data_IF_635082005666
#
_entry.id   IF_635082005666
#
_cell.length_a   1.000
_cell.length_b   1.000
_cell.length_c   1.000
_cell.angle_alpha   90.00
_cell.angle_beta   90.00
_cell.angle_gamma   90.00
#
_symmetry.space_group_name_H-M   'P 1'
#
loop_
_entity.id
_entity.type
_entity.pdbx_description
1 polymer ?
#
# COMPACT_ATOMS: atom_id res chain seq x y z
N UNK A 1 15.23 -16.50 -4.12
CA UNK A 1 15.11 -15.53 -5.17
C UNK A 1 16.15 -14.76 -4.12
N UNK A 2 17.56 -14.53 -4.12
CA UNK A 2 18.46 -14.21 -3.74
C UNK A 2 18.92 -13.20 -4.66
N UNK A 3 18.73 -11.79 -4.71
CA UNK A 3 19.35 -10.67 -5.24
C UNK A 3 20.75 -10.67 -5.91
N UNK A 4 20.92 -11.17 -7.53
CA UNK A 4 21.96 -11.11 -7.67
C UNK A 4 22.71 -9.47 -7.50
N UNK A 5 23.76 -9.52 -6.47
CA UNK A 5 24.50 -8.20 -6.49
C UNK A 5 25.51 -8.53 -7.34
N UNK A 6 25.88 -7.15 -7.86
CA UNK A 6 26.72 -6.85 -8.68
C UNK A 6 28.54 -6.92 -8.51
N UNK A 7 29.35 -6.90 -8.83
CA UNK A 7 30.64 -6.99 -8.40
C UNK A 7 31.07 -5.76 -7.52
N UNK A 8 31.63 -5.70 -6.28
CA UNK A 8 31.86 -4.76 -5.42
C UNK A 8 30.52 -3.96 -4.91
N UNK A 9 29.16 -4.47 -4.94
CA UNK A 9 28.15 -4.26 -4.33
C UNK A 9 27.32 -5.16 -3.37
N UNK A 10 27.11 -4.10 -2.06
CA UNK A 10 27.31 -4.70 -0.77
C UNK A 10 26.21 -4.31 -0.17
N UNK A 11 25.66 -5.62 0.04
CA UNK A 11 24.05 -5.95 0.79
C UNK A 11 23.79 -4.90 2.51
N UNK A 12 23.07 -4.28 2.00
CA UNK A 12 22.86 -3.28 3.07
C UNK A 12 21.69 -4.13 4.16
N UNK A 13 20.03 -3.85 3.70
CA UNK A 13 19.45 -4.65 4.18
C UNK A 13 18.39 -4.67 3.34
N UNK A 14 17.14 -5.81 3.49
CA UNK A 14 15.89 -6.22 3.60
C UNK A 14 15.08 -5.47 4.13
N UNK A 15 14.11 -4.66 3.76
CA UNK A 15 12.34 -4.19 4.26
C UNK A 15 11.64 -4.70 3.68
N UNK A 16 10.66 -5.47 4.74
CA UNK A 16 9.40 -6.03 4.62
C UNK A 16 8.37 -5.22 4.87
N UNK A 17 6.77 -4.87 4.25
CA UNK A 17 6.29 -4.00 5.06
C UNK A 17 5.82 -4.52 6.09
N UNK A 18 5.31 -3.50 7.21
CA UNK A 18 4.63 -4.29 8.70
C UNK A 18 3.12 -3.77 8.24
N UNK A 19 2.73 -5.06 9.32
CA UNK A 19 1.15 -5.54 9.02
C UNK A 19 0.47 -4.31 9.00
N UNK A 20 0.65 -3.50 10.14
CA UNK A 20 0.07 -2.26 10.25
C UNK A 20 0.16 -1.77 9.29
N UNK A 21 0.68 -0.98 8.63
CA UNK A 21 0.25 -0.43 6.68
C UNK A 21 -0.55 -0.97 6.48
N UNK A 22 -0.74 -2.17 6.17
CA UNK A 22 -2.42 -3.23 5.57
C UNK A 22 -3.56 -3.05 6.26
N UNK A 23 -3.68 -1.91 7.16
CA UNK A 23 -5.05 -2.11 8.74
C UNK A 23 -6.34 -1.96 7.32
N UNK A 24 -5.52 -1.19 6.77
CA UNK A 24 -7.03 -1.00 5.85
C UNK A 24 -7.78 -2.35 5.40
N UNK A 25 -7.14 -2.87 4.75
CA UNK A 25 -7.61 -4.33 4.25
C UNK A 25 -7.94 -5.01 5.26
N UNK A 26 -6.76 -5.03 6.29
CA UNK A 26 -7.85 -6.24 7.36
C UNK A 26 -8.90 -5.86 7.77
N UNK A 27 -9.29 -4.52 8.37
CA UNK A 27 -10.39 -3.90 8.84
C UNK A 27 -11.62 -4.33 7.89
N UNK A 28 -11.16 -4.03 6.54
CA UNK A 28 -12.53 -4.48 5.42
C UNK A 28 -12.85 -5.88 4.99
N UNK A 29 -11.68 -6.74 5.49
CA UNK A 29 -12.30 -8.26 5.22
C UNK A 29 -12.86 -8.83 7.26
N UNK A 30 -12.25 -7.85 8.21
CA UNK A 30 -13.16 -8.09 9.32
C UNK A 30 -14.10 -7.73 9.47
N UNK A 31 -14.67 -6.48 8.64
CA UNK A 31 -16.44 -5.89 8.61
C UNK A 31 -16.80 -6.53 7.78
N UNK A 32 -16.45 -7.35 6.96
CA UNK A 32 -16.82 -8.60 5.82
C UNK A 32 -17.65 -9.59 7.04
N UNK A 33 -16.39 -10.49 7.62
CA UNK A 33 -16.89 -11.48 8.47
C UNK A 33 -17.53 -10.53 9.88
N UNK A 34 -17.49 -9.95 10.27
CA UNK A 34 -18.83 -9.53 10.96
C UNK A 34 -20.11 -8.91 10.91
N UNK A 35 -20.22 -8.82 9.74
CA UNK A 35 -21.51 -8.27 8.52
C UNK A 35 -22.00 -10.09 8.82
N UNK A 36 -20.92 -10.88 8.16
CA UNK A 36 -21.45 -12.24 7.77
C UNK A 36 -22.47 -12.72 8.92
N UNK A 37 -21.17 -12.62 10.03
CA UNK A 37 -21.78 -13.43 10.74
C UNK A 37 -23.07 -12.84 11.90
N UNK A 38 -23.07 -10.81 11.74
CA UNK A 38 -24.13 -10.85 12.41
C UNK A 38 -25.70 -11.37 11.24
N UNK A 39 -25.30 -11.47 10.55
CA UNK A 39 -26.15 -12.22 9.08
C UNK A 39 -26.97 -13.27 9.61
N UNK A 40 -25.65 -14.31 10.09
CA UNK A 40 -26.23 -15.86 10.09
C UNK A 40 -26.75 -15.83 11.43
N UNK A 41 -26.22 -15.06 12.28
CA UNK A 41 -26.76 -14.89 14.29
C UNK A 41 -28.29 -14.96 14.33
N UNK A 42 -29.13 -14.23 13.20
CA UNK A 42 -30.53 -14.15 13.28
C UNK A 42 -30.97 -13.20 14.46
N UNK A 43 -31.91 -12.49 14.28
CA UNK A 43 -32.55 -11.13 14.99
C UNK A 43 -33.78 -12.12 15.68
N UNK A 44 -33.34 -12.62 16.69
CA UNK A 44 -34.71 -12.95 17.22
C UNK A 44 -35.72 -11.90 17.54
N UNK A 45 -35.30 -10.60 17.76
CA UNK A 45 -35.90 -9.61 17.84
C UNK A 45 -36.84 -9.21 16.60
N UNK A 46 -36.15 -8.97 15.16
CA UNK A 46 -36.90 -8.67 14.52
C UNK A 46 -37.36 -9.67 13.52
N UNK A 47 -38.32 -10.33 13.46
CA UNK A 47 -38.97 -11.29 13.01
C UNK A 47 -39.21 -10.93 10.92
N UNK A 48 -39.27 -9.43 10.85
CA UNK A 48 -39.63 -8.93 9.51
C UNK A 48 -37.84 -9.12 8.68
N UNK A 49 -36.81 -9.17 9.93
CA UNK A 49 -35.24 -8.99 9.26
C UNK A 49 -34.89 -10.60 8.12
N UNK A 50 -35.96 -11.83 8.73
CA UNK A 50 -35.40 -12.58 7.81
C UNK A 50 -36.00 -12.34 6.24
N UNK A 51 -37.25 -11.75 6.15
CA UNK A 51 -37.42 -10.99 4.87
C UNK A 51 -36.50 -10.01 4.04
N UNK A 52 -35.92 -9.52 4.89
CA UNK A 52 -35.02 -8.14 4.44
C UNK A 52 -33.34 -8.48 4.60
N UNK A 53 -33.10 -9.63 4.99
CA UNK A 53 -31.93 -10.52 4.91
C UNK A 53 -30.76 -10.23 3.60
N UNK A 54 -31.55 -10.56 2.55
CA UNK A 54 -30.79 -10.24 1.39
C UNK A 54 -30.48 -8.80 1.23
N UNK A 55 -31.17 -7.63 1.14
CA UNK A 55 -31.39 -6.12 1.04
C UNK A 55 -30.45 -6.17 2.30
N UNK A 56 -30.41 -6.07 3.40
CA UNK A 56 -29.52 -5.83 4.53
C UNK A 56 -27.93 -6.54 3.87
N UNK A 57 -27.84 -7.51 3.15
CA UNK A 57 -26.66 -8.10 2.78
C UNK A 57 -25.89 -7.16 1.40
N UNK A 58 -26.76 -6.87 0.63
CA UNK A 58 -26.48 -6.68 -0.41
C UNK A 58 -26.53 -4.58 -0.14
N UNK A 59 -26.88 -4.21 0.75
CA UNK A 59 -26.07 -2.78 1.27
C UNK A 59 -25.29 -2.78 1.90
N UNK A 60 -25.26 -3.74 2.72
CA UNK A 60 -23.70 -3.47 3.72
C UNK A 60 -22.86 -4.33 2.82
N UNK A 61 -22.41 -4.69 1.93
CA UNK A 61 -21.92 -4.86 0.98
C UNK A 61 -21.41 -4.19 0.29
N UNK A 62 -22.40 -3.54 -0.57
CA UNK A 62 -22.24 -2.49 -1.78
C UNK A 62 -21.95 -1.31 -1.27
N UNK A 63 -22.46 -0.79 -0.10
CA UNK A 63 -21.85 0.66 -0.27
C UNK A 63 -20.77 0.66 0.50
N UNK A 64 -19.71 -0.59 1.37
CA UNK A 64 -18.72 -0.11 1.91
C UNK A 64 -17.55 -0.39 0.18
N UNK A 65 -18.24 -1.57 -0.92
CA UNK A 65 -17.33 -1.53 -1.81
C UNK A 65 -17.31 -0.07 -2.66
N UNK A 66 -18.55 0.39 -3.07
CA UNK A 66 -18.52 1.38 -4.19
C UNK A 66 -18.20 2.46 -3.15
N UNK A 67 -17.93 2.97 -1.94
CA UNK A 67 -17.16 3.85 -1.07
C UNK A 67 -15.74 3.06 -1.41
N UNK A 68 -15.17 2.54 -1.17
CA UNK A 68 -14.10 1.62 -1.26
C UNK A 68 -13.11 1.84 -3.19
N UNK A 69 -14.94 2.17 -3.79
CA UNK A 69 -14.11 1.85 -5.46
C UNK A 69 -13.91 3.45 -5.56
N UNK A 70 -15.08 4.21 -5.07
CA UNK A 70 -14.92 5.81 -5.66
C UNK A 70 -13.92 6.47 -5.05
N UNK A 71 -13.25 6.15 -4.02
CA UNK A 71 -12.09 6.68 -2.76
C UNK A 71 -10.70 6.11 -3.18
N UNK A 72 -10.67 4.72 -4.09
CA UNK A 72 -9.57 4.67 -4.42
C UNK A 72 -9.28 3.83 -6.04
N UNK A 73 -10.49 4.39 -6.63
CA UNK A 73 -10.39 3.59 -7.95
C UNK A 73 -9.93 2.65 -8.87
N UNK A 74 -10.44 1.50 -8.12
CA UNK A 74 -9.63 0.26 -7.85
C UNK A 74 -11.46 -0.43 -8.81
N UNK A 75 -11.85 -0.46 -10.05
CA UNK A 75 -13.18 -1.16 -10.44
C UNK A 75 -12.86 -2.53 -9.69
N UNK A 76 -11.79 -3.71 -9.86
CA UNK A 76 -11.80 -4.51 -9.00
C UNK A 76 -12.40 -4.78 -7.41
N UNK A 77 -12.76 -3.78 -6.86
CA UNK A 77 -14.03 -3.80 -5.33
C UNK A 77 -15.24 -3.95 -5.94
N UNK A 78 -15.46 -3.23 -6.98
CA UNK A 78 -16.66 -2.97 -7.31
C UNK A 78 -17.28 -4.52 -8.00
N UNK A 79 -16.31 -4.92 -8.90
CA UNK A 79 -16.79 -6.63 -9.29
C UNK A 79 -16.47 -7.33 -7.83
N UNK A 80 -15.71 -7.27 -7.01
CA UNK A 80 -15.65 -8.52 -6.12
C UNK A 80 -17.34 -8.26 -5.45
N UNK A 81 -17.43 -6.95 -4.59
CA UNK A 81 -18.34 -6.93 -4.18
C UNK A 81 -19.83 -7.40 -4.60
N UNK A 82 -20.38 -7.05 -6.52
CA UNK A 82 -21.22 -7.46 -7.10
C UNK A 82 -21.20 -9.27 -6.81
N UNK A 83 -20.27 -9.96 -6.77
CA UNK A 83 -19.84 -11.15 -7.14
C UNK A 83 -20.15 -11.63 -5.88
N UNK A 84 -20.10 -10.94 -4.83
CA UNK A 84 -20.41 -11.76 -3.62
C UNK A 84 -21.95 -11.50 -3.07
N UNK A 85 -22.13 -10.19 -3.62
CA UNK A 85 -24.00 -10.10 -3.60
C UNK A 85 -24.68 -11.38 -4.26
N UNK A 86 -23.60 -11.53 -5.93
CA UNK A 86 -24.82 -12.47 -6.41
C UNK A 86 -24.84 -13.94 -5.68
N UNK A 87 -23.42 -14.03 -5.10
CA UNK A 87 -23.68 -15.35 -4.65
C UNK A 87 -24.17 -15.63 -3.24
N UNK A 88 -24.24 -14.41 -2.33
CA UNK A 88 -25.14 -14.16 -1.17
C UNK A 88 -26.67 -14.72 -1.73
N UNK A 89 -27.05 -14.29 -2.94
CA UNK A 89 -27.92 -14.37 -3.71
C UNK A 89 -28.55 -15.76 -4.11
N UNK A 90 -27.77 -16.51 -4.45
CA UNK A 90 -27.73 -17.57 -4.71
C UNK A 90 -27.50 -18.35 -3.51
N UNK A 91 -27.58 -18.41 -2.48
CA UNK A 91 -27.21 -18.90 -0.85
C UNK A 91 -28.70 -18.56 -0.52
N UNK A 92 -29.47 -17.06 -0.80
CA UNK A 92 -30.62 -17.19 -0.31
C UNK A 92 -31.77 -18.22 -0.62
N UNK A 93 -31.59 -18.11 -2.20
CA UNK A 93 -32.60 -19.02 -3.11
C UNK A 93 -32.49 -20.83 -2.90
N UNK A 94 -31.15 -21.24 -1.96
CA UNK A 94 -30.98 -22.58 -2.02
C UNK A 94 -30.78 -23.06 -0.77
N UNK A 95 -30.69 -22.11 0.55
CA UNK A 95 -30.58 -22.59 1.70
C UNK A 95 -31.23 -21.94 2.71
N UNK A 96 -31.87 -20.85 2.15
CA UNK A 96 -32.73 -19.83 2.66
C UNK A 96 -32.21 -18.39 3.50
N UNK A 97 -32.81 -17.71 3.96
CA UNK A 97 -32.31 -16.26 4.61
C UNK A 97 -31.51 -16.24 5.46
N UNK A 98 -31.05 -17.39 6.49
CA UNK A 98 -29.43 -17.49 7.01
C UNK A 98 -28.31 -17.88 6.12
N UNK A 99 -28.74 -18.60 5.11
CA UNK A 99 -27.28 -18.66 4.41
C UNK A 99 -26.70 -17.96 3.82
N UNK A 100 -27.52 -16.45 3.69
CA UNK A 100 -26.81 -15.24 2.86
C UNK A 100 -25.70 -14.70 3.31
N UNK A 101 -25.62 -14.63 4.88
CA UNK A 101 -24.06 -14.45 5.90
C UNK A 101 -23.17 -15.30 5.12
N UNK A 102 -23.07 -16.98 5.01
CA UNK A 102 -22.19 -17.72 4.35
C UNK A 102 -20.96 -17.29 3.85
N UNK A 103 -21.55 -16.69 2.14
CA UNK A 103 -20.13 -15.99 1.29
C UNK A 103 -19.58 -14.83 1.78
N UNK A 104 -20.24 -14.29 2.91
CA UNK A 104 -19.82 -12.95 3.35
C UNK A 104 -18.74 -13.82 3.87
N UNK A 105 -18.97 -14.29 5.08
CA UNK A 105 -18.20 -14.74 6.09
C UNK A 105 -16.94 -15.48 5.12
N UNK A 106 -17.00 -16.47 4.47
CA UNK A 106 -16.27 -17.54 3.56
C UNK A 106 -15.04 -16.05 2.96
N UNK A 107 -15.35 -15.47 2.23
CA UNK A 107 -15.05 -13.99 1.49
C UNK A 107 -13.74 -13.50 2.38
N UNK A 108 -14.60 -13.08 3.78
CA UNK A 108 -14.19 -12.49 4.87
C UNK A 108 -12.55 -13.22 5.44
N UNK A 109 -12.92 -14.11 5.52
CA UNK A 109 -12.18 -15.43 6.00
C UNK A 109 -11.03 -15.85 5.58
N UNK A 110 -11.27 -16.08 3.67
CA UNK A 110 -10.05 -15.77 2.66
C UNK A 110 -9.55 -14.42 2.48
N UNK A 111 -9.97 -13.76 2.90
CA UNK A 111 -9.56 -12.18 2.42
C UNK A 111 -8.35 -11.87 3.55
N UNK A 112 -8.59 -12.07 4.85
CA UNK A 112 -7.36 -11.67 5.84
C UNK A 112 -6.09 -12.76 5.47
N UNK A 113 -5.43 -13.79 5.24
CA UNK A 113 -4.69 -14.88 4.75
C UNK A 113 -4.16 -14.01 3.29
N UNK A 114 -5.28 -14.07 2.59
CA UNK A 114 -4.60 -13.78 0.93
C UNK A 114 -4.26 -12.29 0.97
N UNK A 115 -4.65 -10.75 2.00
CA UNK A 115 -3.98 -10.06 2.29
C UNK A 115 -2.74 -9.95 2.72
N UNK A 116 -2.19 -11.22 3.93
CA UNK A 116 -1.05 -11.49 4.25
C UNK A 116 -0.06 -11.64 2.97
N UNK A 117 -0.68 -12.97 2.37
CA UNK A 117 0.14 -13.15 1.11
C UNK A 117 0.45 -12.06 0.46
N UNK A 118 -0.52 -11.18 0.52
CA UNK A 118 -0.22 -9.69 -0.89
C UNK A 118 0.71 -9.11 -0.37
N UNK A 119 0.55 -8.65 1.31
CA UNK A 119 1.70 -7.92 1.90
C UNK A 119 3.12 -8.49 1.66
N UNK A 120 3.02 -9.98 2.12
CA UNK A 120 4.84 -11.07 2.14
C UNK A 120 4.73 -10.55 0.50
N UNK A 121 4.37 -10.91 -0.18
CA UNK A 121 4.58 -10.74 -2.09
C UNK A 121 5.62 -8.95 -1.93
N UNK A 122 5.61 -7.91 -1.41
CA UNK A 122 6.08 -6.88 -1.21
C UNK A 122 7.21 -7.14 -0.81
N UNK A 123 8.70 -6.41 -1.50
CA UNK A 123 9.99 -6.93 -0.61
C UNK A 123 10.66 -5.66 -1.06
N UNK A 124 11.31 -4.75 -0.48
CA UNK A 124 12.15 -3.67 -0.95
C UNK A 124 13.98 -4.21 -0.34
N UNK A 125 14.86 -3.70 -1.18
CA UNK A 125 16.13 -4.08 -0.94
C UNK A 125 16.90 -2.66 -1.24
N UNK A 126 18.14 -2.41 -0.02
CA UNK A 126 18.27 -1.53 -0.14
C UNK A 126 20.20 -1.67 -0.32
N UNK A 127 20.72 -1.60 -1.15
CA UNK A 127 22.43 -1.99 -1.27
C UNK A 127 23.46 -0.09 -1.52
N UNK A 128 24.17 -0.47 -1.56
CA UNK A 128 25.42 0.31 -1.59
C UNK A 128 25.31 1.42 -3.12
N UNK A 129 24.61 0.80 -4.00
CA UNK A 129 24.18 0.99 -5.13
C UNK A 129 23.55 1.48 -5.82
N UNK A 130 22.04 0.65 -5.17
CA UNK A 130 20.52 0.80 -5.73
C UNK A 130 19.78 0.56 -4.72
N UNK A 131 18.55 0.89 -5.42
CA UNK A 131 17.28 0.69 -4.82
C UNK A 131 16.46 0.14 -5.02
N UNK A 132 16.47 -1.17 -4.99
CA UNK A 132 15.47 -2.85 -5.21
C UNK A 132 14.19 -2.99 -4.61
N UNK A 133 13.09 -2.40 -5.34
CA UNK A 133 11.41 -2.63 -5.50
C UNK A 133 11.26 -3.68 -6.11
N UNK A 134 10.18 -4.42 -5.13
CA UNK A 134 9.87 -5.71 -5.61
C UNK A 134 8.41 -5.79 -5.44
N UNK A 135 6.93 -5.61 -6.20
CA UNK A 135 5.86 -5.93 -5.84
C UNK A 135 5.16 -6.85 -6.74
N UNK A 136 4.17 -7.34 -6.42
CA UNK A 136 3.15 -8.10 -6.80
C UNK A 136 3.17 -9.25 -6.66
N UNK A 137 1.51 -10.33 -6.27
CA UNK A 137 1.21 -11.21 -5.83
C UNK A 137 1.37 -12.35 -7.25
N UNK A 138 1.27 -11.81 -8.57
CA UNK A 138 0.69 -12.53 -9.67
C UNK A 138 1.51 -12.32 -11.07
N UNK A 139 1.55 -10.90 -11.08
CA UNK A 139 2.39 -10.55 -12.20
C UNK A 139 3.30 -9.62 -10.95
N UNK A 140 4.81 -9.89 -11.28
CA UNK A 140 5.76 -9.40 -10.56
C UNK A 140 6.64 -8.31 -11.24
N UNK A 141 6.55 -7.43 -10.58
CA UNK A 141 7.20 -5.92 -10.84
C UNK A 141 8.42 -5.81 -10.16
N UNK A 142 9.39 -5.73 -10.94
CA UNK A 142 10.64 -5.07 -10.44
C UNK A 142 11.17 -4.30 -10.85
N UNK A 143 11.46 -3.39 -10.08
CA UNK A 143 11.83 -1.57 -10.39
C UNK A 143 13.15 -1.44 -10.00
N UNK A 144 14.33 -1.08 -10.38
CA UNK A 144 15.92 -0.72 -9.48
C UNK A 144 15.61 0.66 -10.07
N UNK A 145 16.43 1.11 -8.77
CA UNK A 145 16.48 2.94 -8.85
C UNK A 145 17.84 3.17 -8.32
N UNK A 146 18.92 3.47 -9.08
CA UNK A 146 20.36 3.71 -8.60
C UNK A 146 20.09 4.63 -7.93
N UNK A 147 20.87 4.85 -6.58
CA UNK A 147 21.36 6.01 -5.27
C UNK A 147 21.87 7.27 -6.38
N UNK A 148 22.62 6.61 -7.30
CA UNK A 148 23.17 8.08 -8.03
C UNK A 148 22.02 9.09 -9.01
N UNK A 149 21.17 8.53 -9.28
CA UNK A 149 19.70 8.90 -9.70
C UNK A 149 18.42 9.73 -8.33
N UNK A 150 18.96 9.21 -6.82
CA UNK A 150 18.39 9.60 -5.87
C UNK A 150 18.93 11.54 -5.96
N UNK A 151 17.91 12.17 -5.50
CA UNK A 151 18.39 13.73 -5.76
C UNK A 151 18.00 13.89 -4.18
N UNK A 152 17.18 13.57 -3.22
CA UNK A 152 16.54 13.37 -1.84
C UNK A 152 15.65 12.16 -1.46
N UNK A 153 15.20 12.50 -0.41
CA UNK A 153 14.60 11.23 0.46
C UNK A 153 13.46 11.74 0.99
N UNK A 154 12.21 11.29 0.77
CA UNK A 154 11.51 12.16 1.95
C UNK A 154 10.42 10.71 3.03
N UNK A 155 10.56 10.88 4.31
CA UNK A 155 9.50 10.39 4.50
C UNK A 155 8.48 10.80 5.65
N UNK A 156 7.53 10.07 5.10
CA UNK A 156 5.91 10.43 5.20
C UNK A 156 5.33 9.26 6.45
N UNK A 157 5.00 10.01 7.79
CA UNK A 157 4.69 8.92 8.75
C UNK A 157 3.04 9.28 9.52
N UNK A 158 2.40 8.77 8.87
CA UNK A 158 0.75 9.00 9.88
C UNK A 158 1.02 8.79 11.42
N UNK A 159 0.23 9.26 11.93
CA UNK A 159 -0.47 8.77 13.22
C UNK A 159 -0.62 7.83 13.79
N UNK A 160 -1.07 6.81 13.44
CA UNK A 160 -0.69 5.25 13.21
C UNK A 160 0.53 4.85 12.88
N UNK A 161 1.02 5.17 12.14
CA UNK A 161 2.49 5.15 11.36
C UNK A 161 3.89 5.21 12.63
N UNK A 162 3.26 6.37 13.66
CA UNK A 162 4.30 6.83 14.41
C UNK A 162 3.92 5.49 15.94
N UNK A 163 2.76 5.99 16.06
CA UNK A 163 2.28 4.43 17.52
C UNK A 163 2.90 3.40 16.85
N UNK A 164 2.91 3.07 15.93
CA UNK A 164 3.45 1.07 15.20
C UNK A 164 4.45 1.49 14.93
N UNK A 165 5.25 2.60 14.52
CA UNK A 165 6.44 2.19 14.17
C UNK A 165 7.11 1.97 13.12
N UNK A 166 6.12 2.39 11.80
CA UNK A 166 6.10 2.02 10.64
C UNK A 166 5.92 3.00 10.19
N UNK A 167 6.62 3.37 8.63
CA UNK A 167 6.21 4.55 7.60
C UNK A 167 6.47 4.44 6.55
N UNK A 168 6.54 5.41 5.27
CA UNK A 168 6.54 5.07 3.99
C UNK A 168 8.39 6.15 3.26
N UNK A 169 8.74 5.59 2.41
CA UNK A 169 9.81 6.92 2.26
C UNK A 169 10.25 6.42 0.96
N UNK A 170 9.60 7.91 0.41
CA UNK A 170 9.68 8.11 -1.27
C UNK A 170 11.51 8.60 -1.50
N UNK A 171 11.70 8.06 -2.48
CA UNK A 171 12.83 8.07 -3.07
C UNK A 171 12.76 9.24 -4.59
N UNK A 172 13.28 10.33 -4.46
CA UNK A 172 13.03 11.34 -4.99
C UNK A 172 14.17 11.13 -6.03
N UNK A 173 13.66 11.43 -7.59
CA UNK A 173 14.08 11.05 -8.70
C UNK A 173 13.71 12.28 -9.61
N UNK A 174 14.86 12.73 -9.93
CA UNK A 174 14.06 13.86 -11.56
C UNK A 174 13.59 13.30 -12.23
N UNK A 175 13.25 12.19 -13.05
CA UNK A 175 12.54 11.54 -13.90
C UNK A 175 11.13 11.30 -13.22
N UNK A 176 10.61 11.40 -11.91
CA UNK A 176 10.21 11.11 -11.24
C UNK A 176 8.97 12.83 -11.10
N UNK A 177 10.08 13.20 -10.93
CA UNK A 177 9.48 14.94 -10.36
C UNK A 177 8.56 15.37 -11.70
N UNK A 178 8.89 15.26 -12.58
CA UNK A 178 8.18 15.52 -14.29
C UNK A 178 6.51 15.28 -14.44
N UNK A 179 6.46 14.02 -13.41
CA UNK A 179 5.15 13.50 -13.76
C UNK A 179 3.41 14.29 -13.32
N UNK A 180 3.97 15.45 -12.68
CA UNK A 180 2.81 16.18 -12.12
C UNK A 180 2.09 15.41 -11.08
N UNK A 181 1.90 14.39 -10.71
CA UNK A 181 1.72 13.30 -9.58
C UNK A 181 2.51 14.14 -8.35
N UNK A 182 3.69 13.94 -8.68
CA UNK A 182 4.49 14.03 -7.69
C UNK A 182 5.36 15.93 -7.31
N UNK A 183 4.88 15.95 -7.75
CA UNK A 183 4.59 17.74 -7.78
C UNK A 183 3.44 17.98 -6.69
N UNK A 184 2.48 17.35 -6.88
CA UNK A 184 1.11 17.27 -5.76
C UNK A 184 1.44 16.63 -4.44
N UNK A 185 2.60 15.35 -4.65
CA UNK A 185 2.89 14.92 -3.87
C UNK A 185 4.15 16.23 -2.64
N UNK A 186 4.84 16.77 -3.00
CA UNK A 186 5.68 17.66 -2.83
C UNK A 186 4.72 18.94 -2.26
N UNK A 187 4.11 19.22 -2.41
CA UNK A 187 2.67 20.23 -2.80
C UNK A 187 3.01 21.34 -3.51
N UNK A 188 3.62 21.51 -4.16
CA UNK A 188 3.75 22.50 -5.09
C UNK A 188 3.26 22.68 -6.60
N UNK A 189 2.52 22.26 -6.55
CA UNK A 189 1.06 22.99 -7.30
C UNK A 189 -0.68 22.54 -7.01
N UNK A 190 -1.32 23.68 -6.74
CA UNK A 190 -2.23 24.12 -5.96
C UNK A 190 -3.35 23.86 -6.88
N UNK A 191 -3.33 22.44 -6.51
CA UNK A 191 -4.88 22.15 -6.77
C UNK A 191 -5.37 20.92 -5.56
N UNK A 192 -5.51 22.08 -4.51
CA UNK A 192 -6.30 21.16 -2.88
C UNK A 192 -7.81 21.67 -3.33
N UNK A 193 -8.42 20.16 -3.51
CA UNK A 193 -9.91 20.36 -3.82
C UNK A 193 -10.49 20.20 -1.94
N UNK A 194 -10.59 21.91 -2.10
CA UNK A 194 -11.22 22.27 -1.04
C UNK A 194 -12.81 21.99 -0.61
N UNK A 195 -13.58 20.63 -0.19
CA UNK A 195 -14.77 20.57 -0.08
C UNK A 195 -14.57 20.13 1.54
N UNK A 196 -15.27 21.53 2.25
CA UNK A 196 -15.61 21.27 3.87
C UNK A 196 -14.48 20.17 4.32
N UNK A 197 -13.42 21.28 5.22
CA UNK A 197 -13.44 21.04 6.69
C UNK A 197 -12.58 20.16 7.25
N UNK A 198 -11.64 19.84 6.77
CA UNK A 198 -10.45 18.42 6.81
C UNK A 198 -9.47 19.02 6.37
N UNK A 199 -8.50 18.98 6.94
CA UNK A 199 -6.61 18.92 6.06
C UNK A 199 -6.47 17.30 5.53
N UNK A 200 -6.80 17.28 4.19
CA UNK A 200 -6.59 15.84 3.48
C UNK A 200 -4.71 16.14 2.85
N UNK A 201 -4.48 15.85 3.51
CA UNK A 201 -2.91 15.35 3.15
C UNK A 201 -3.36 14.61 2.25
N UNK A 202 -2.88 15.17 0.55
CA UNK A 202 -3.47 13.56 -0.29
C UNK A 202 -1.90 13.02 -0.67
N UNK A 203 -2.24 12.04 0.35
CA UNK A 203 -1.04 11.09 0.74
C UNK A 203 -0.86 10.50 -0.87
N UNK A 204 0.58 10.36 -1.05
CA UNK A 204 1.08 9.97 -2.55
C UNK A 204 1.06 8.51 -2.34
N UNK A 205 0.09 7.67 -3.27
CA UNK A 205 0.32 6.54 -3.98
C UNK A 205 0.91 6.82 -4.91
N UNK A 206 2.20 6.61 -4.70
CA UNK A 206 3.01 6.01 -5.55
C UNK A 206 2.50 4.53 -6.03
N UNK A 207 3.23 4.07 -7.49
CA UNK A 207 2.76 2.57 -7.52
C UNK A 207 3.77 2.31 -6.31
N UNK A 208 3.51 0.91 -6.11
CA UNK A 208 3.94 -0.02 -4.68
C UNK A 208 5.69 -0.01 -5.37
N UNK A 209 5.89 0.01 -6.70
CA UNK A 209 7.24 -0.33 -7.17
C UNK A 209 8.15 0.61 -7.30
N UNK A 210 7.54 2.03 -6.67
CA UNK A 210 8.03 3.26 -6.53
C UNK A 210 8.71 4.16 -5.36
N UNK A 211 8.07 3.43 -4.55
CA UNK A 211 8.20 3.53 -2.98
C UNK A 211 8.88 2.46 -2.00
N UNK A 212 8.91 2.93 -0.89
CA UNK A 212 9.48 1.68 0.55
C UNK A 212 8.69 1.93 0.70
N UNK A 213 7.10 1.19 1.22
CA UNK A 213 5.93 1.33 1.51
C UNK A 213 5.68 0.40 2.54
N UNK A 214 5.18 1.12 4.13
CA UNK A 214 5.15 0.49 5.31
C UNK A 214 6.28 0.42 5.87
N UNK A 215 7.26 0.72 5.81
CA UNK A 215 8.85 -0.03 6.29
C UNK A 215 9.12 0.29 7.59
N UNK A 216 9.08 -0.50 8.58
CA UNK A 216 9.35 -0.94 10.34
C UNK A 216 10.83 0.15 10.62
N UNK A 217 10.77 0.59 11.20
CA UNK A 217 11.52 1.71 11.98
C UNK A 217 11.91 2.40 10.66
N UNK A 218 10.91 3.60 10.06
CA UNK A 218 11.11 4.37 9.35
C UNK A 218 12.46 5.09 9.60
N UNK A 219 12.65 5.21 10.57
CA UNK A 219 13.61 6.44 10.65
C UNK A 219 15.30 5.88 10.64
N UNK A 220 15.50 4.81 10.97
CA UNK A 220 16.54 4.13 11.00
C UNK A 220 16.62 4.08 9.37
N UNK A 221 15.78 3.55 8.62
CA UNK A 221 16.57 3.65 7.19
C UNK A 221 16.02 5.00 6.03
N UNK A 222 15.53 6.00 6.67
CA UNK A 222 15.71 7.29 6.66
C UNK A 222 17.22 7.62 6.70
N UNK A 223 17.91 7.68 7.84
CA UNK A 223 18.78 8.13 8.11
C UNK A 223 19.94 7.23 8.25
N UNK A 224 20.01 6.44 7.55
CA UNK A 224 20.84 4.83 6.64
C UNK A 224 21.03 5.41 5.65
N UNK A 225 19.82 5.46 4.68
CA UNK A 225 19.88 6.13 3.32
C UNK A 225 20.20 7.17 2.78
N UNK A 226 19.92 8.14 3.87
CA UNK A 226 20.68 9.95 3.91
C UNK A 226 22.48 9.98 3.97
N UNK A 227 22.64 8.84 4.94
CA UNK A 227 24.20 8.56 5.30
C UNK A 227 24.59 7.92 4.05
N UNK A 228 24.07 7.43 3.27
CA UNK A 228 24.91 6.46 1.98
C UNK A 228 24.39 7.83 0.50
N UNK A 229 23.67 8.49 0.52
CA UNK A 229 23.83 9.67 -0.27
C UNK A 229 24.52 10.82 -0.01
N UNK A 230 24.90 11.24 0.83
CA UNK A 230 26.42 12.05 1.99
C UNK A 230 27.35 11.41 0.92
N UNK A 231 27.87 10.33 1.37
CA UNK A 231 29.28 9.51 1.25
C UNK A 231 29.59 9.47 -0.65
N UNK A 232 28.06 8.93 -1.14
CA UNK A 232 28.29 9.23 -2.70
C UNK A 232 28.24 10.82 -3.48
N UNK A 233 27.83 11.56 -2.53
CA UNK A 233 27.88 13.31 -3.59
C UNK A 233 29.40 13.65 -2.90
N UNK A 234 30.36 13.53 -1.79
CA UNK A 234 31.65 13.37 -0.93
C UNK A 234 32.54 13.03 -2.09
N UNK A 235 32.11 11.80 -2.30
CA UNK A 235 32.88 10.98 -3.38
C UNK A 235 32.88 11.29 -5.31
N UNK A 236 32.12 11.97 -5.29
CA UNK A 236 32.06 12.78 -6.65
C UNK A 236 32.50 13.90 -6.75
N UNK A 237 32.39 14.59 -5.57
CA UNK A 237 33.33 16.13 -5.76
C UNK A 237 35.05 15.56 -5.34
N UNK A 238 35.03 14.69 -4.09
CA UNK A 238 36.38 14.59 -4.59
C UNK A 238 37.37 13.96 -5.79
N UNK A 239 36.42 12.86 -6.97
CA UNK A 239 36.81 12.82 -7.88
C UNK A 239 36.90 13.83 -8.77
N UNK A 240 35.71 14.60 -9.02
CA UNK A 240 35.90 16.03 -9.72
C UNK A 240 36.91 17.14 -9.47
N UNK A 241 37.36 16.91 -8.42
CA UNK A 241 38.43 18.22 -8.08
C UNK A 241 39.92 17.40 -8.72
N UNK A 242 40.31 16.07 -8.26
CA UNK A 242 41.29 15.67 -8.57
C UNK A 242 41.38 15.35 -10.26
N UNK A 243 40.58 15.33 -10.81
CA UNK A 243 40.66 15.72 -12.09
C UNK A 243 40.75 17.31 -12.59
N UNK A 244 40.42 17.59 -12.05
CA UNK A 244 40.86 19.19 -12.17
C UNK A 244 42.00 19.66 -12.16
N UNK A 245 42.78 18.76 -11.03
CA UNK A 245 44.02 18.73 -10.67
C UNK A 245 45.03 18.07 -11.62
N UNK A 246 45.13 17.13 -12.40
CA UNK A 246 45.42 16.78 -13.01
C UNK A 246 45.16 17.19 -14.36
N UNK A 247 44.07 17.69 -15.31
CA UNK A 247 44.19 18.78 -16.43
C UNK A 247 44.92 20.07 -15.96
N UNK A 248 45.54 20.30 -14.98
CA UNK A 248 46.55 22.08 -14.68
C UNK A 248 47.96 21.28 -14.15
N UNK A 249 48.38 19.96 -14.70
CA UNK A 249 49.54 19.74 -14.13
C UNK A 249 50.05 19.19 -15.30
#
# INVERSE_FOLDING_TARGET
MEIRLHEGEEFIMELIPHPASFLDLYGFFFYLVMLGAWLIAGHPGLPEAEQYSFAAAAVGVLVPCVWAAVTRIRWRWLFFGILLVAASGVAYYQFGPRAVGVPIVAAGLLGIPLTDAYRRSHRYYVTSERIVMRAGLITREVREVRLSRVVDVVLIQGLLGRIFNFGTIFPVTPSALGTGQDLAMLGLRGDVIEIAGGRTVVVPRGRSSQVLYGVTNPDEVYSELSRLLREREEVTYLKKILEKLDEKS
#
